data_IF_490357929903
#
_entry.id   IF_490357929903
#
_cell.length_a   1.000
_cell.length_b   1.000
_cell.length_c   1.000
_cell.angle_alpha   90.00
_cell.angle_beta   90.00
_cell.angle_gamma   90.00
#
_symmetry.space_group_name_H-M   'P 1'
#
loop_
_entity.id
_entity.type
_entity.pdbx_description
1 polymer ?
#
# COMPACT_ATOMS: atom_id res chain seq x y z
N UNK A 1 -0.60 -20.83 -5.24
CA UNK A 1 -0.49 -19.26 -4.89
C UNK A 1 -0.37 -18.39 -5.96
N UNK A 2 -0.27 -17.25 -6.18
CA UNK A 2 0.27 -16.16 -6.87
C UNK A 2 1.47 -16.03 -6.31
N UNK A 3 2.48 -15.58 -7.29
CA UNK A 3 2.95 -14.36 -7.61
C UNK A 3 3.17 -13.05 -8.09
N UNK A 4 3.59 -12.42 -7.18
CA UNK A 4 3.20 -10.74 -6.85
C UNK A 4 4.39 -9.94 -7.21
N UNK A 5 4.46 -9.49 -8.03
CA UNK A 5 5.42 -8.13 -8.44
C UNK A 5 5.28 -7.14 -8.70
N UNK A 6 5.37 -6.23 -7.46
CA UNK A 6 5.26 -4.89 -7.16
C UNK A 6 6.47 -3.98 -8.18
N UNK A 7 5.57 -2.88 -8.90
CA UNK A 7 6.51 -2.02 -9.38
C UNK A 7 6.52 -0.53 -9.13
N UNK A 8 7.56 -0.06 -9.13
CA UNK A 8 7.35 1.55 -8.30
C UNK A 8 8.08 2.54 -9.37
N UNK A 9 7.01 3.26 -9.68
CA UNK A 9 7.30 4.06 -10.56
C UNK A 9 7.55 5.93 -10.57
N UNK A 10 8.53 6.33 -10.97
CA UNK A 10 8.35 8.27 -10.30
C UNK A 10 8.19 8.79 -11.89
N UNK A 11 6.77 9.74 -11.84
CA UNK A 11 6.37 10.33 -12.56
C UNK A 11 7.40 11.82 -12.41
N UNK A 12 6.84 12.83 -14.12
CA UNK A 12 7.81 13.47 -13.68
C UNK A 12 7.17 14.71 -12.77
N UNK A 13 7.40 15.60 -12.36
CA UNK A 13 6.01 17.22 -11.64
C UNK A 13 5.27 16.94 -12.46
N UNK A 14 5.61 18.01 -13.31
CA UNK A 14 4.84 18.87 -14.11
C UNK A 14 4.11 17.87 -15.28
N UNK A 15 4.07 16.28 -15.37
CA UNK A 15 3.52 15.71 -16.47
C UNK A 15 1.73 15.44 -16.05
N UNK A 16 1.06 15.03 -17.67
CA UNK A 16 -0.34 15.47 -16.88
C UNK A 16 -0.62 13.60 -16.80
N UNK A 17 -0.07 13.32 -16.58
CA UNK A 17 -0.40 11.47 -16.26
C UNK A 17 -1.49 11.43 -15.07
N UNK A 18 -1.97 12.46 -14.74
CA UNK A 18 -3.61 11.81 -14.27
C UNK A 18 -4.13 12.53 -15.42
N UNK A 19 -4.42 12.65 -16.51
CA UNK A 19 -5.61 12.60 -17.52
C UNK A 19 -5.50 11.46 -18.24
N UNK A 20 -4.33 10.47 -17.85
CA UNK A 20 -3.83 9.18 -18.79
C UNK A 20 -4.40 8.08 -18.25
N UNK A 21 -4.90 8.36 -16.79
CA UNK A 21 -4.95 7.38 -16.27
C UNK A 21 -6.78 7.09 -16.48
N UNK A 22 -7.23 5.38 -16.69
CA UNK A 22 -8.27 5.25 -17.17
C UNK A 22 -8.28 3.69 -16.22
N UNK A 23 -9.29 3.65 -15.62
CA UNK A 23 -9.76 2.75 -14.29
C UNK A 23 -10.59 1.92 -14.86
N UNK A 24 -10.73 0.66 -14.91
CA UNK A 24 -11.58 0.15 -14.90
C UNK A 24 -12.70 0.09 -14.58
N UNK A 25 -13.49 0.82 -14.81
CA UNK A 25 -15.05 1.07 -13.90
C UNK A 25 -15.96 -0.06 -12.70
N UNK A 26 -15.52 -1.32 -13.62
CA UNK A 26 -16.26 -2.64 -13.17
C UNK A 26 -15.18 -3.08 -11.84
N UNK A 27 -14.11 -2.81 -11.65
CA UNK A 27 -13.58 -3.26 -10.76
C UNK A 27 -13.11 -2.28 -9.50
N UNK A 28 -13.06 -0.78 -10.26
CA UNK A 28 -12.39 0.18 -9.59
C UNK A 28 -13.26 1.36 -9.09
N UNK A 29 -13.55 1.46 -8.19
CA UNK A 29 -14.97 2.35 -7.64
C UNK A 29 -14.25 3.45 -7.28
N UNK A 30 -13.22 3.99 -7.02
CA UNK A 30 -12.73 5.14 -6.69
C UNK A 30 -11.21 5.14 -6.74
N UNK A 31 -10.98 6.30 -7.44
CA UNK A 31 -9.12 6.53 -7.50
C UNK A 31 -8.92 7.36 -6.13
N UNK A 32 -7.72 7.23 -5.71
CA UNK A 32 -7.08 9.05 -4.72
C UNK A 32 -5.60 8.74 -4.90
N UNK A 33 -5.14 9.80 -4.58
CA UNK A 33 -3.67 10.65 -4.36
C UNK A 33 -3.21 10.62 -3.44
N UNK A 34 -2.55 9.70 -2.01
CA UNK A 34 -2.79 10.07 -1.17
C UNK A 34 -0.60 10.55 -1.28
N UNK A 35 -0.51 11.58 -0.13
CA UNK A 35 0.72 11.70 -0.52
C UNK A 35 1.92 10.82 -0.15
N UNK A 36 2.64 10.52 -0.45
CA UNK A 36 4.09 9.50 0.00
C UNK A 36 4.56 9.73 1.24
N UNK A 37 5.01 11.00 1.71
CA UNK A 37 5.11 10.96 2.85
C UNK A 37 4.22 10.41 4.21
N UNK A 38 3.26 10.50 3.78
CA UNK A 38 1.91 9.79 4.72
C UNK A 38 1.87 8.24 4.14
N UNK A 39 1.82 7.74 3.10
CA UNK A 39 2.21 6.63 2.64
C UNK A 39 3.29 5.45 3.56
N UNK A 40 4.33 6.36 3.40
CA UNK A 40 5.69 5.89 3.78
C UNK A 40 6.03 6.05 5.49
N UNK A 41 5.26 7.08 5.83
CA UNK A 41 6.17 7.28 7.00
C UNK A 41 5.41 6.29 8.17
N UNK A 42 6.15 5.67 9.04
CA UNK A 42 5.93 4.54 10.21
C UNK A 42 5.05 4.60 10.76
N UNK A 43 4.61 5.99 11.22
CA UNK A 43 3.35 6.33 12.13
C UNK A 43 2.31 5.66 12.03
N UNK A 44 1.46 5.68 10.33
CA UNK A 44 0.83 5.44 9.96
C UNK A 44 0.56 3.95 9.59
N UNK A 45 1.41 3.17 9.84
CA UNK A 45 1.79 1.91 9.48
C UNK A 45 0.97 1.02 10.42
N UNK A 46 -0.33 0.22 10.93
CA UNK A 46 -0.89 -0.51 11.89
C UNK A 46 -0.33 -2.24 11.33
N UNK A 47 -0.18 -2.96 12.51
CA UNK A 47 -0.27 -4.46 12.27
C UNK A 47 -1.92 -4.75 13.01
N UNK A 48 -2.46 -5.44 12.24
CA UNK A 48 -3.87 -5.96 12.74
C UNK A 48 -4.10 -7.31 12.40
N UNK A 49 -4.99 -8.17 13.23
CA UNK A 49 -5.56 -9.37 12.96
C UNK A 49 -6.23 -8.88 12.00
N UNK A 50 -5.82 -9.92 10.58
CA UNK A 50 -6.80 -10.16 9.62
C UNK A 50 -8.35 -10.63 10.24
N UNK A 51 -9.48 -10.46 9.43
CA UNK A 51 -11.12 -10.85 9.02
C UNK A 51 -10.64 -12.18 9.84
N UNK A 52 -11.86 -12.77 10.55
CA UNK A 52 -12.15 -14.15 11.28
C UNK A 52 -12.37 -14.93 10.01
N UNK A 53 -11.50 -16.01 9.90
CA UNK A 53 -11.22 -17.21 8.67
C UNK A 53 -10.19 -16.72 7.34
N UNK A 54 -9.13 -15.21 7.85
CA UNK A 54 -8.02 -15.63 7.21
C UNK A 54 -7.22 -16.48 8.16
N UNK A 55 -6.21 -17.03 7.29
CA UNK A 55 -5.48 -17.89 7.01
C UNK A 55 -3.85 -17.40 7.37
N UNK A 56 -3.83 -15.82 7.57
CA UNK A 56 -2.52 -14.97 7.62
C UNK A 56 -2.97 -14.85 9.56
N UNK A 57 -1.81 -14.35 9.65
CA UNK A 57 -1.45 -14.17 11.66
C UNK A 57 -1.66 -12.64 11.34
N UNK A 58 -1.19 -11.99 10.35
CA UNK A 58 -1.25 -10.62 10.89
C UNK A 58 -1.65 -10.12 9.04
N UNK A 59 -1.95 -8.98 9.40
CA UNK A 59 -1.97 -7.54 8.40
C UNK A 59 -1.86 -6.70 8.45
N UNK A 60 -1.26 -5.63 7.49
CA UNK A 60 -0.40 -4.40 7.94
C UNK A 60 -1.98 -3.75 6.72
N UNK A 61 -2.35 -2.63 7.75
CA UNK A 61 -3.09 -1.28 7.44
C UNK A 61 -2.57 0.13 7.40
N UNK A 62 -2.85 1.16 6.19
CA UNK A 62 -2.73 2.38 6.33
C UNK A 62 -4.07 3.00 6.36
N UNK A 63 -3.72 3.57 7.46
CA UNK A 63 -5.36 4.94 6.96
C UNK A 63 -5.11 6.12 6.70
N UNK A 64 -5.97 6.40 5.41
CA UNK A 64 -5.62 7.79 4.45
C UNK A 64 -6.81 8.53 4.59
N UNK A 65 -7.25 9.64 5.38
CA UNK A 65 -8.51 9.99 5.85
C UNK A 65 -9.63 8.80 6.21
N UNK A 66 -10.60 8.98 5.26
CA UNK A 66 -11.64 7.63 4.88
C UNK A 66 -11.25 6.36 4.44
N UNK A 67 -10.28 6.44 3.81
CA UNK A 67 -9.47 5.35 3.01
C UNK A 67 -9.08 4.37 3.82
N UNK A 68 -8.97 3.05 3.82
CA UNK A 68 -8.12 2.24 4.17
C UNK A 68 -7.16 1.06 2.91
N UNK A 69 -6.09 1.52 3.50
CA UNK A 69 -5.09 0.57 2.63
C UNK A 69 -4.73 0.00 3.22
N UNK A 70 -4.64 -1.61 3.31
CA UNK A 70 -4.80 -2.84 3.86
C UNK A 70 -3.68 -4.21 2.81
N UNK A 71 -4.10 -5.13 3.10
CA UNK A 71 -3.31 -6.67 3.00
C UNK A 71 -2.17 -5.94 2.08
N UNK A 72 -1.97 -7.39 0.70
CA UNK A 72 -0.88 -6.86 0.04
C UNK A 72 -0.16 -5.44 -0.31
N UNK A 73 -0.77 -4.85 -0.76
CA UNK A 73 -0.67 -2.91 -0.87
C UNK A 73 0.00 -2.40 -0.07
N UNK A 74 -0.47 -2.35 1.46
CA UNK A 74 -0.01 -1.78 2.61
C UNK A 74 1.38 -2.62 2.83
N UNK A 75 1.50 -3.96 2.80
CA UNK A 75 2.53 -4.43 3.19
C UNK A 75 3.75 -4.10 2.13
N UNK A 76 3.18 -3.81 0.94
CA UNK A 76 4.16 -3.25 -0.23
C UNK A 76 4.78 -1.81 0.20
N UNK A 77 3.75 -0.98 0.74
CA UNK A 77 4.18 -0.25 1.11
C UNK A 77 4.99 0.30 2.30
N UNK A 78 4.95 -0.54 3.34
CA UNK A 78 5.71 -0.68 4.35
C UNK A 78 7.18 -1.26 4.21
N UNK A 79 7.30 -2.39 2.98
CA UNK A 79 8.64 -2.71 2.58
C UNK A 79 9.11 -2.04 1.91
N UNK A 80 8.99 -0.81 0.98
CA UNK A 80 8.93 0.51 0.24
C UNK A 80 9.89 1.61 1.51
N UNK A 81 8.89 1.58 2.33
CA UNK A 81 9.50 2.59 3.76
C UNK A 81 10.52 1.55 4.47
N UNK A 82 10.72 1.07 4.21
CA UNK A 82 12.05 0.30 5.41
C UNK A 82 12.86 0.03 4.20
N UNK A 83 12.58 -0.21 2.89
CA UNK A 83 14.00 -0.08 1.89
C UNK A 83 14.37 1.32 1.58
N UNK A 84 14.02 2.39 2.15
CA UNK A 84 14.47 4.00 1.94
C UNK A 84 14.89 4.14 3.23
N UNK A 85 15.18 3.05 4.34
CA UNK A 85 15.66 3.05 6.20
C UNK A 85 14.74 4.34 6.65
N UNK A 86 13.57 4.13 5.95
CA UNK A 86 12.94 4.71 7.12
C UNK A 86 12.14 3.75 8.68
N UNK A 87 12.23 2.47 8.40
CA UNK A 87 11.62 1.90 9.59
C UNK A 87 12.57 0.04 9.35
N UNK A 88 11.84 -0.43 10.29
CA UNK A 88 12.59 -2.24 10.19
C UNK A 88 11.82 -2.63 8.86
N UNK A 89 12.61 -3.78 8.25
CA UNK A 89 11.79 -4.63 7.58
C UNK A 89 10.73 -5.81 8.23
N UNK A 90 9.26 -5.43 7.63
CA UNK A 90 8.10 -6.34 8.54
C UNK A 90 8.93 -8.03 8.24
N UNK A 91 8.45 -8.78 9.03
CA UNK A 91 8.24 -10.07 9.46
C UNK A 91 7.74 -10.79 7.91
N UNK A 92 8.71 -11.50 7.49
CA UNK A 92 8.35 -12.44 6.07
C UNK A 92 7.35 -13.33 6.70
N UNK A 93 6.47 -14.08 7.78
CA UNK A 93 5.41 -14.36 8.08
C UNK A 93 4.35 -13.90 7.97
N UNK A 94 4.49 -12.28 7.48
CA UNK A 94 2.75 -11.36 7.75
C UNK A 94 2.75 -11.83 6.11
N UNK A 95 2.82 -12.78 5.30
CA UNK A 95 2.64 -12.92 3.58
C UNK A 95 1.76 -13.76 4.06
#
# INVERSE_FOLDING_TARGET
GYVVTPFLAIMKQNSEWKSLISPNLNEVEKIFYPKSYYLLSPKFHKREKPPVNSSMSMTWKINYNDENIWGLTARVLVTISAGLGLREFPPCDDI
#
